data_IF_221600205087
#
_entry.id   IF_221600205087
#
_cell.length_a   1.000
_cell.length_b   1.000
_cell.length_c   1.000
_cell.angle_alpha   90.00
_cell.angle_beta   90.00
_cell.angle_gamma   90.00
#
_symmetry.space_group_name_H-M   'P 1'
#
loop_
_entity.id
_entity.type
_entity.pdbx_description
1 polymer ?
#
# COMPACT_ATOMS: atom_id res chain seq x y z
N UNK A 1 -9.00 6.08 12.92
CA UNK A 1 -9.75 4.76 11.84
C UNK A 1 -9.64 4.73 10.94
N UNK A 2 -9.18 5.92 9.43
CA UNK A 2 -8.35 5.45 8.41
C UNK A 2 -7.07 5.73 8.71
N UNK A 3 -6.46 6.55 8.88
CA UNK A 3 -5.07 6.97 9.06
C UNK A 3 -4.45 5.41 9.62
N UNK A 4 -4.75 4.61 10.68
CA UNK A 4 -4.06 3.46 11.67
C UNK A 4 -4.16 2.12 10.31
N UNK A 5 -5.41 2.28 9.62
CA UNK A 5 -5.58 1.37 8.35
C UNK A 5 -4.58 1.79 7.31
N UNK A 6 -4.21 2.84 7.11
CA UNK A 6 -3.10 3.58 6.22
C UNK A 6 -2.09 3.32 6.85
N UNK A 7 -1.78 3.50 7.74
CA UNK A 7 -0.15 3.57 8.49
C UNK A 7 0.25 1.18 8.04
N UNK A 8 -1.02 0.47 8.72
CA UNK A 8 -0.72 -0.63 8.72
C UNK A 8 -0.60 -1.70 6.95
N UNK A 9 -1.28 -0.56 5.75
CA UNK A 9 -1.08 -1.01 4.91
C UNK A 9 0.29 -0.68 4.37
N UNK A 10 0.85 0.38 4.46
CA UNK A 10 2.09 0.08 4.31
C UNK A 10 3.23 -0.50 5.04
N UNK A 11 2.76 -0.75 6.30
CA UNK A 11 3.72 -1.82 6.77
C UNK A 11 3.64 -2.91 6.31
N UNK A 12 2.73 -3.44 6.34
CA UNK A 12 2.46 -4.84 5.45
C UNK A 12 3.23 -4.89 3.88
N UNK A 13 3.34 -3.61 3.30
CA UNK A 13 3.66 -3.31 1.93
C UNK A 13 5.53 -3.46 2.17
N UNK A 14 6.01 -2.67 2.97
CA UNK A 14 7.21 -2.74 3.33
C UNK A 14 7.93 -4.23 3.72
N UNK A 15 6.91 -4.65 4.29
CA UNK A 15 7.39 -6.47 4.82
C UNK A 15 7.13 -7.24 3.70
N UNK A 16 6.74 -7.34 2.65
CA UNK A 16 6.44 -7.57 1.59
C UNK A 16 5.50 -8.51 1.45
N UNK A 17 4.22 -8.51 2.17
CA UNK A 17 3.25 -9.29 2.59
C UNK A 17 2.05 -9.05 1.62
N UNK A 18 2.04 -7.89 1.33
CA UNK A 18 0.82 -6.92 0.46
C UNK A 18 1.40 -6.42 -0.71
N UNK A 19 1.26 -5.79 -1.86
CA UNK A 19 1.31 -4.68 -2.69
C UNK A 19 0.15 -3.85 -2.51
N UNK A 20 0.75 -1.95 -2.35
CA UNK A 20 -0.28 -1.44 -3.04
C UNK A 20 -0.17 -0.75 -4.06
N UNK A 21 -1.38 -0.80 -4.48
CA UNK A 21 -1.55 -0.56 -6.15
C UNK A 21 -2.21 1.15 -6.32
N UNK A 22 -1.84 1.63 -7.65
CA UNK A 22 -2.19 2.35 -8.09
C UNK A 22 -2.13 2.26 -9.99
N UNK A 23 -4.07 1.95 -10.36
CA UNK A 23 -3.92 1.56 -11.49
C UNK A 23 -3.34 0.55 -12.50
N UNK A 24 -3.23 -0.21 -11.49
CA UNK A 24 -3.15 -1.83 -11.76
C UNK A 24 -1.57 -2.12 -11.55
N UNK A 25 -0.43 -1.21 -11.21
CA UNK A 25 0.33 -0.95 -11.03
C UNK A 25 1.35 -0.61 -9.08
N UNK A 26 2.27 -1.74 -8.71
CA UNK A 26 2.50 -1.63 -7.44
C UNK A 26 2.82 0.05 -7.70
N UNK A 27 2.77 0.74 -6.21
CA UNK A 27 3.27 2.06 -5.71
C UNK A 27 5.00 2.04 -5.39
N UNK A 28 5.71 2.55 -6.12
CA UNK A 28 7.09 2.19 -5.64
C UNK A 28 7.63 3.18 -3.77
N UNK A 29 6.69 4.06 -3.81
CA UNK A 29 6.86 4.56 -2.44
C UNK A 29 5.24 4.54 -1.89
N UNK A 30 5.15 3.72 -0.64
CA UNK A 30 3.85 4.05 -0.42
C UNK A 30 3.71 5.26 1.00
N UNK A 31 5.01 5.49 1.45
CA UNK A 31 4.98 6.50 2.89
C UNK A 31 4.89 8.13 2.05
N UNK A 32 4.95 8.09 1.19
CA UNK A 32 3.88 9.23 0.32
C UNK A 32 3.46 9.29 -0.53
N UNK A 33 2.33 8.13 -1.03
CA UNK A 33 1.48 8.24 -1.80
C UNK A 33 0.08 8.21 -1.09
N UNK A 34 -0.64 9.59 -2.15
CA UNK A 34 -1.46 10.50 -1.49
C UNK A 34 -2.38 9.64 -2.50
N UNK A 35 -3.59 9.47 -1.96
CA UNK A 35 -4.83 8.76 -3.27
C UNK A 35 -5.64 7.51 -2.16
N UNK A 36 -6.11 6.66 -3.24
CA UNK A 36 -6.63 5.61 -2.85
C UNK A 36 -5.89 4.18 -2.90
N UNK A 37 -6.34 3.37 -1.44
CA UNK A 37 -4.86 2.11 -1.67
C UNK A 37 -5.62 1.12 -2.45
N UNK A 38 -5.18 0.56 -2.94
CA UNK A 38 -5.39 -1.11 -3.37
C UNK A 38 -4.62 -1.84 -3.59
N UNK A 39 -5.25 -2.81 -2.21
CA UNK A 39 -4.08 -3.82 -2.20
C UNK A 39 -4.44 -5.06 -2.88
N UNK A 40 -3.18 -6.14 -3.24
CA UNK A 40 -3.36 -7.35 -3.68
C UNK A 40 -2.43 -7.71 -3.47
N UNK A 41 -2.00 -8.97 -4.02
CA UNK A 41 -0.63 -9.80 -3.83
C UNK A 41 0.37 -9.17 -4.35
N UNK A 42 1.91 -9.20 -3.95
CA UNK A 42 2.81 -8.95 -4.44
C UNK A 42 2.51 -9.80 -5.44
N UNK A 43 3.85 -9.07 -6.80
CA UNK A 43 3.74 -9.82 -8.22
C UNK A 43 5.36 -10.46 -7.87
#
# INVERSE_FOLDING_TARGET
>A
MLKDVRAEAVRLHKSGLIAIYRKGKPVEDPDTFKGVYRLGLPA
#
